data_IF_714749411898
#
_entry.id   IF_714749411898
#
_cell.length_a   1.000
_cell.length_b   1.000
_cell.length_c   1.000
_cell.angle_alpha   90.00
_cell.angle_beta   90.00
_cell.angle_gamma   90.00
#
_symmetry.space_group_name_H-M   'P 1'
#
loop_
_entity.id
_entity.type
_entity.pdbx_description
1 polymer ?
#
# COMPACT_ATOMS: atom_id res chain seq x y z
N UNK A 1 -6.62 -9.81 51.47
CA UNK A 1 -6.66 -8.49 50.80
C UNK A 1 -7.94 -8.39 50.18
N UNK A 2 -9.36 -7.60 50.87
CA UNK A 2 -10.45 -7.54 49.73
C UNK A 2 -10.19 -6.89 48.89
N UNK A 3 -10.59 -6.39 47.95
CA UNK A 3 -10.83 -5.31 46.71
C UNK A 3 -12.26 -4.27 47.18
N UNK A 4 -12.67 -4.78 48.13
CA UNK A 4 -13.42 -3.41 48.14
C UNK A 4 -13.16 -2.66 49.91
N UNK A 5 -13.23 -1.40 49.64
CA UNK A 5 -12.67 -0.77 50.77
C UNK A 5 -14.02 -0.63 52.67
N UNK A 6 -14.83 -0.29 51.58
CA UNK A 6 -16.19 -0.64 52.34
C UNK A 6 -17.48 -1.26 52.03
N UNK A 7 -18.27 -2.20 52.61
CA UNK A 7 -19.75 -2.11 51.76
C UNK A 7 -20.64 -1.17 51.05
N UNK A 8 -20.55 0.41 51.57
CA UNK A 8 -21.04 1.87 51.79
C UNK A 8 -20.36 2.43 51.08
N UNK A 9 -19.64 1.86 49.60
CA UNK A 9 -18.62 2.68 48.59
C UNK A 9 -19.40 3.04 47.83
N UNK A 10 -19.61 4.70 47.73
CA UNK A 10 -20.21 5.14 46.72
C UNK A 10 -19.87 5.26 45.03
N UNK A 11 -20.41 4.02 44.19
CA UNK A 11 -20.31 3.60 42.81
C UNK A 11 -20.42 4.79 41.92
N UNK A 12 -21.46 5.58 42.14
CA UNK A 12 -21.40 7.14 41.32
C UNK A 12 -20.44 7.81 40.75
N UNK A 13 -19.14 7.46 41.08
CA UNK A 13 -18.26 8.32 40.89
C UNK A 13 -17.26 7.37 40.64
N UNK A 14 -16.88 7.15 39.31
CA UNK A 14 -15.74 6.25 38.57
C UNK A 14 -14.65 6.81 38.52
N UNK A 15 -13.92 7.13 39.91
CA UNK A 15 -12.54 8.17 39.31
C UNK A 15 -11.80 7.59 38.56
N UNK A 16 -12.01 5.96 38.04
CA UNK A 16 -11.29 4.66 37.56
C UNK A 16 -11.27 5.10 36.02
N UNK A 17 -10.16 5.39 35.37
CA UNK A 17 -9.96 5.14 33.75
C UNK A 17 -9.78 6.59 33.49
N UNK A 18 -9.11 6.62 32.34
CA UNK A 18 -8.93 7.60 31.30
C UNK A 18 -10.12 8.14 30.61
N UNK A 19 -10.61 9.56 30.71
CA UNK A 19 -11.65 10.25 30.32
C UNK A 19 -11.89 9.81 28.73
N UNK A 20 -12.73 9.11 28.71
CA UNK A 20 -13.09 9.27 27.09
C UNK A 20 -13.18 10.64 25.89
N UNK A 21 -11.86 10.52 25.09
CA UNK A 21 -11.48 11.35 24.10
C UNK A 21 -10.19 12.33 23.96
N UNK A 22 -9.45 12.00 25.69
CA UNK A 22 -8.49 12.18 25.83
C UNK A 22 -7.11 11.55 24.99
N UNK A 23 -6.16 12.19 24.99
CA UNK A 23 -5.11 11.43 24.47
C UNK A 23 -4.12 11.04 25.46
N UNK A 24 -3.23 9.57 25.27
CA UNK A 24 -2.74 9.26 26.32
C UNK A 24 -1.58 9.02 26.43
N UNK A 25 -0.98 9.59 24.99
CA UNK A 25 0.97 9.42 25.06
C UNK A 25 1.01 10.80 24.39
N UNK A 26 0.11 11.44 23.39
CA UNK A 26 0.64 12.54 22.51
C UNK A 26 -0.12 13.59 22.47
N UNK A 27 0.44 15.40 23.00
CA UNK A 27 -0.49 16.04 23.18
C UNK A 27 -0.77 16.54 22.21
N UNK A 28 -2.37 17.95 22.27
CA UNK A 28 -2.73 19.04 21.76
C UNK A 28 -2.08 19.66 20.82
N UNK A 29 -0.38 19.90 21.31
CA UNK A 29 0.66 20.72 20.04
C UNK A 29 0.67 19.49 19.33
N UNK A 30 1.24 17.92 19.78
CA UNK A 30 1.31 17.24 18.82
C UNK A 30 0.35 17.01 17.53
N UNK A 31 -0.79 16.90 18.12
CA UNK A 31 -1.99 17.33 17.13
C UNK A 31 -2.30 18.73 15.74
N UNK A 32 -1.95 19.80 17.24
CA UNK A 32 -1.61 20.79 15.74
C UNK A 32 -0.41 20.77 15.13
N UNK A 33 0.79 20.55 15.03
CA UNK A 33 2.07 20.72 14.70
C UNK A 33 1.22 19.59 13.34
N UNK A 34 0.72 18.15 13.06
CA UNK A 34 0.22 17.28 12.23
C UNK A 34 -0.54 18.24 11.24
N UNK A 35 -1.51 19.19 11.91
CA UNK A 35 -2.28 19.65 10.75
C UNK A 35 -1.74 20.44 10.44
N UNK A 36 -0.92 21.24 11.10
CA UNK A 36 0.15 22.80 9.96
C UNK A 36 1.13 21.99 9.16
N UNK A 37 1.53 20.98 9.33
CA UNK A 37 2.34 20.15 8.14
C UNK A 37 1.13 19.77 7.31
N UNK A 38 0.17 19.15 7.22
CA UNK A 38 -0.97 18.93 6.56
C UNK A 38 -0.96 20.10 5.67
N UNK A 39 -1.91 21.10 5.97
CA UNK A 39 -1.87 22.19 4.90
C UNK A 39 -0.78 22.69 4.50
N UNK A 40 0.20 22.23 4.92
CA UNK A 40 1.43 23.19 4.22
C UNK A 40 1.88 22.06 2.89
N UNK A 41 1.56 21.03 3.14
CA UNK A 41 1.69 20.00 2.19
C UNK A 41 0.47 20.05 1.13
N UNK A 42 -0.71 20.02 1.65
CA UNK A 42 -1.85 20.51 0.62
C UNK A 42 -1.84 21.17 -0.40
N UNK A 43 -1.19 22.91 0.30
CA UNK A 43 -1.27 24.25 -0.08
C UNK A 43 -0.17 23.81 -1.54
N UNK A 44 0.89 23.25 -0.99
CA UNK A 44 2.49 23.33 -2.28
C UNK A 44 1.54 22.51 -3.10
N UNK A 45 1.06 23.05 -4.69
CA UNK A 45 1.17 21.83 -6.16
C UNK A 45 1.75 21.43 -6.55
N UNK A 46 2.99 21.51 -5.69
CA UNK A 46 4.21 20.53 -6.44
C UNK A 46 4.71 19.30 -4.93
N UNK A 47 3.86 18.67 -4.21
CA UNK A 47 3.48 17.66 -3.54
C UNK A 47 2.48 16.65 -4.42
N UNK A 48 3.13 15.62 -4.92
CA UNK A 48 1.80 14.84 -5.24
C UNK A 48 1.28 13.81 -4.11
N UNK A 49 2.19 13.69 -2.69
CA UNK A 49 1.52 13.08 -1.73
C UNK A 49 1.79 13.56 0.21
N UNK A 50 0.10 13.97 0.71
CA UNK A 50 0.24 14.49 1.26
C UNK A 50 -0.30 13.47 2.80
N UNK A 51 -0.24 12.56 2.31
CA UNK A 51 -0.71 11.16 3.84
C UNK A 51 0.22 11.05 4.79
N UNK A 52 -0.28 10.39 5.87
CA UNK A 52 0.92 10.08 6.96
C UNK A 52 1.65 9.86 7.11
N UNK A 53 2.23 9.39 5.69
CA UNK A 53 4.32 9.29 5.83
C UNK A 53 4.87 10.09 5.29
N UNK A 54 3.98 11.14 4.40
CA UNK A 54 4.88 12.52 4.57
C UNK A 54 4.99 13.63 5.55
N UNK A 55 3.52 13.05 5.85
CA UNK A 55 3.76 14.63 7.78
C UNK A 55 4.40 13.12 8.61
N UNK A 56 4.98 12.20 8.34
CA UNK A 56 6.16 11.60 9.70
C UNK A 56 7.39 12.21 9.40
N UNK A 57 7.56 12.43 7.79
CA UNK A 57 9.27 12.99 7.41
C UNK A 57 9.24 13.82 8.10
N UNK A 58 8.52 14.56 7.51
CA UNK A 58 8.34 16.28 7.93
C UNK A 58 8.27 16.90 9.09
N UNK A 59 7.60 15.99 10.01
CA UNK A 59 7.34 16.01 11.62
C UNK A 59 8.94 15.75 11.94
N UNK A 60 9.71 15.02 12.02
CA UNK A 60 10.66 14.49 12.09
C UNK A 60 11.88 15.47 11.71
N UNK A 61 11.78 15.58 10.39
CA UNK A 61 12.48 16.98 10.29
C UNK A 61 12.67 18.22 11.01
N UNK A 62 11.40 18.57 10.81
CA UNK A 62 11.28 19.79 11.39
C UNK A 62 10.98 19.97 13.11
N UNK A 63 10.83 18.76 13.77
CA UNK A 63 11.03 18.77 15.19
C UNK A 63 11.96 17.08 15.46
N UNK A 64 13.06 17.23 15.78
CA UNK A 64 14.00 16.14 15.64
C UNK A 64 14.31 15.95 17.35
N UNK A 65 13.95 17.05 18.12
CA UNK A 65 14.12 16.75 19.81
C UNK A 65 13.02 16.13 20.44
N UNK A 66 11.67 16.37 19.29
CA UNK A 66 10.37 15.67 20.25
C UNK A 66 10.01 14.37 19.70
N UNK A 67 9.25 14.09 20.80
CA UNK A 67 9.08 12.36 20.72
C UNK A 67 7.99 11.93 19.70
N UNK A 68 8.93 10.79 19.03
CA UNK A 68 8.36 10.27 18.02
C UNK A 68 6.68 9.79 17.60
N UNK A 69 6.34 10.69 16.45
CA UNK A 69 5.03 10.33 16.45
C UNK A 69 4.60 9.13 15.76
N UNK A 70 3.37 8.26 15.65
CA UNK A 70 3.22 7.29 15.07
C UNK A 70 2.34 7.41 14.01
N UNK A 71 2.57 6.55 13.09
CA UNK A 71 1.87 7.22 11.94
C UNK A 71 -0.46 6.48 12.31
N UNK A 72 0.11 5.89 13.01
CA UNK A 72 -1.71 5.59 13.56
C UNK A 72 -2.09 6.53 14.13
N UNK A 73 -1.30 7.70 14.97
CA UNK A 73 -1.74 8.93 15.54
C UNK A 73 -1.93 9.91 14.40
N UNK A 74 -1.14 9.91 13.57
CA UNK A 74 -1.47 11.05 12.44
C UNK A 74 -2.49 10.85 11.76
N UNK A 75 -2.90 9.23 11.38
CA UNK A 75 -4.13 9.00 11.04
C UNK A 75 -5.11 9.27 11.60
N UNK A 76 -5.11 9.10 12.94
CA UNK A 76 -6.52 9.17 13.90
C UNK A 76 -6.14 10.70 13.60
N UNK A 77 -5.69 11.28 14.31
CA UNK A 77 -5.72 13.22 13.61
C UNK A 77 -6.45 13.32 12.60
N UNK A 78 -5.91 12.74 11.27
CA UNK A 78 -6.49 13.30 9.99
C UNK A 78 -8.00 12.66 9.88
N UNK A 79 -8.40 11.87 10.50
CA UNK A 79 -9.69 11.53 10.45
C UNK A 79 -10.62 11.74 11.42
N UNK A 80 -10.24 12.32 12.09
CA UNK A 80 -10.61 13.47 13.67
C UNK A 80 -11.06 14.86 12.74
N UNK A 81 -10.37 14.96 12.11
CA UNK A 81 -10.61 16.53 11.24
C UNK A 81 -11.01 16.30 9.48
N UNK A 82 -11.27 15.23 9.27
CA UNK A 82 -12.74 15.43 8.30
C UNK A 82 -11.32 14.64 7.09
N UNK A 83 -9.97 15.33 7.24
CA UNK A 83 -8.92 15.32 6.34
C UNK A 83 -8.13 13.71 5.79
N UNK A 84 -9.04 12.64 6.20
CA UNK A 84 -8.09 11.52 5.66
C UNK A 84 -9.50 11.21 4.58
N UNK A 85 -8.96 11.03 3.23
CA UNK A 85 -9.38 10.45 2.41
C UNK A 85 -10.06 9.03 2.40
N UNK A 86 -11.71 8.86 2.06
CA UNK A 86 -11.97 7.46 2.95
C UNK A 86 -11.33 6.51 1.81
N UNK A 87 -11.19 5.36 1.87
CA UNK A 87 -10.48 4.66 0.79
C UNK A 87 -11.53 4.28 -0.14
N UNK A 88 -11.90 4.00 -1.35
CA UNK A 88 -12.70 3.97 -2.27
C UNK A 88 -13.50 2.35 -2.46
N UNK A 89 -14.95 2.42 -1.65
CA UNK A 89 -15.24 1.08 -1.17
C UNK A 89 -15.56 0.16 -2.47
N UNK A 90 -14.67 -1.03 -2.98
CA UNK A 90 -14.40 -1.40 -3.91
C UNK A 90 -15.46 -2.19 -4.10
N UNK A 91 -16.20 -1.62 -4.69
CA UNK A 91 -18.03 -1.98 -5.54
C UNK A 91 -17.29 -3.31 -6.87
N UNK A 92 -18.15 -4.52 -6.22
CA UNK A 92 -17.86 -5.75 -6.97
C UNK A 92 -18.52 -5.35 -8.51
N UNK A 93 -18.46 -5.56 -9.32
CA UNK A 93 -18.94 -5.07 -10.74
C UNK A 93 -18.17 -4.14 -11.42
N UNK A 94 -17.86 -3.24 -10.66
CA UNK A 94 -17.36 -2.20 -11.58
C UNK A 94 -16.43 -2.26 -12.68
N UNK A 95 -15.56 -3.10 -12.90
CA UNK A 95 -14.86 -3.55 -13.45
C UNK A 95 -15.73 -4.71 -14.73
N UNK A 96 -16.81 -5.02 -14.42
CA UNK A 96 -17.83 -5.35 -15.66
C UNK A 96 -18.28 -4.52 -16.17
N UNK A 97 -18.75 -3.65 -16.13
CA UNK A 97 -19.05 -2.00 -17.10
C UNK A 97 -17.88 -1.09 -18.04
N UNK A 98 -16.61 -1.60 -17.32
CA UNK A 98 -15.47 -1.38 -17.65
C UNK A 98 -14.79 -2.35 -18.47
N UNK A 99 -15.59 -2.38 -19.67
CA UNK A 99 -15.56 -3.46 -21.28
C UNK A 99 -13.92 -3.35 -21.65
N UNK A 100 -12.81 -3.44 -20.57
CA UNK A 100 -11.85 -4.01 -21.06
C UNK A 100 -12.33 -5.19 -21.69
N UNK A 101 -12.01 -6.08 -23.22
CA UNK A 101 -12.98 -6.79 -23.47
C UNK A 101 -12.11 -7.76 -23.51
N UNK A 102 -12.53 -8.81 -22.07
CA UNK A 102 -12.15 -9.52 -21.72
C UNK A 102 -12.86 -10.87 -22.78
N UNK A 103 -13.90 -11.09 -23.39
CA UNK A 103 -14.34 -11.87 -24.04
C UNK A 103 -14.02 -11.37 -25.41
N UNK A 104 -13.42 -10.46 -26.02
CA UNK A 104 -12.75 -10.61 -27.21
C UNK A 104 -11.11 -10.79 -26.96
N UNK A 105 -10.50 -10.78 -26.00
CA UNK A 105 -9.17 -11.12 -25.64
C UNK A 105 -8.98 -12.50 -25.49
N UNK A 106 -10.49 -13.53 -24.85
CA UNK A 106 -10.64 -15.14 -24.72
C UNK A 106 -10.36 -15.19 -26.26
N UNK A 107 -11.31 -14.89 -27.12
CA UNK A 107 -11.76 -15.26 -28.04
C UNK A 107 -10.59 -14.79 -29.46
N UNK A 108 -9.47 -14.17 -28.92
CA UNK A 108 -8.69 -13.93 -29.85
C UNK A 108 -7.95 -14.97 -30.74
N UNK A 109 -7.52 -15.59 -30.41
CA UNK A 109 -6.91 -17.27 -30.94
C UNK A 109 -7.20 -18.49 -29.75
N UNK A 110 -6.92 -19.79 -30.51
CA UNK A 110 -6.80 -21.37 -30.18
C UNK A 110 -5.45 -20.97 -28.78
N UNK A 111 -4.26 -20.04 -28.74
CA UNK A 111 -3.66 -19.80 -27.79
C UNK A 111 -3.69 -18.52 -27.55
N UNK A 112 -3.45 -18.05 -26.39
CA UNK A 112 -3.09 -17.05 -25.80
C UNK A 112 -2.04 -16.75 -24.85
N UNK A 113 -1.06 -16.20 -25.27
CA UNK A 113 0.28 -15.96 -24.39
C UNK A 113 0.22 -14.63 -23.87
N UNK A 114 0.27 -14.25 -22.18
CA UNK A 114 0.45 -13.09 -21.36
C UNK A 114 2.20 -13.18 -21.02
N UNK A 115 2.75 -11.80 -21.29
CA UNK A 115 4.18 -11.61 -20.71
C UNK A 115 4.30 -10.46 -19.89
N UNK A 116 4.78 -10.47 -19.14
CA UNK A 116 5.48 -9.24 -18.00
C UNK A 116 6.72 -9.27 -17.77
N UNK A 117 7.70 -8.31 -17.53
CA UNK A 117 8.76 -8.23 -16.66
C UNK A 117 8.06 -8.47 -15.16
N UNK A 118 9.19 -9.06 -14.31
CA UNK A 118 9.00 -9.06 -12.81
C UNK A 118 9.85 -8.23 -12.11
N UNK A 119 9.66 -6.84 -12.53
CA UNK A 119 10.32 -5.64 -12.22
C UNK A 119 11.22 -6.03 -11.13
N UNK A 120 12.74 -5.25 -11.62
CA UNK A 120 13.55 -5.35 -10.50
C UNK A 120 13.92 -5.57 -9.39
N UNK A 121 14.47 -6.84 -8.93
CA UNK A 121 14.86 -7.37 -7.24
C UNK A 121 16.33 -7.18 -7.46
N UNK A 122 16.52 -6.63 -5.77
CA UNK A 122 17.48 -6.38 -5.22
C UNK A 122 17.57 -7.03 -4.32
N UNK A 123 18.81 -8.30 -4.24
CA UNK A 123 19.11 -9.03 -3.54
C UNK A 123 20.46 -8.23 -2.38
N UNK A 124 20.58 -8.70 -1.07
CA UNK A 124 21.16 -8.30 -0.33
C UNK A 124 22.69 -8.22 -0.54
N UNK A 125 24.01 -7.78 -0.70
CA UNK A 125 24.98 -7.56 -1.00
C UNK A 125 25.27 -7.75 -2.76
N UNK A 126 24.29 -7.52 -3.25
CA UNK A 126 24.77 -7.10 -5.07
C UNK A 126 23.99 -5.38 -5.15
N UNK A 127 24.80 -4.99 -6.34
CA UNK A 127 24.23 -3.64 -6.56
C UNK A 127 23.31 -3.64 -7.56
N UNK A 128 23.86 -4.80 -8.27
CA UNK A 128 22.72 -4.83 -9.88
C UNK A 128 21.71 -5.41 -9.63
N UNK A 129 20.51 -4.79 -9.77
CA UNK A 129 19.03 -5.69 -10.10
C UNK A 129 19.29 -7.17 -11.02
N UNK A 130 18.62 -7.95 -10.37
CA UNK A 130 17.95 -9.05 -10.63
C UNK A 130 16.88 -9.27 -11.60
N UNK A 131 16.43 -9.77 -13.22
CA UNK A 131 15.14 -9.11 -13.47
C UNK A 131 14.73 -10.86 -13.75
N UNK A 132 12.98 -10.73 -14.15
CA UNK A 132 12.81 -12.11 -14.75
C UNK A 132 11.51 -11.87 -15.23
N UNK A 133 11.06 -12.57 -16.61
CA UNK A 133 10.16 -12.51 -17.29
C UNK A 133 9.27 -13.52 -16.95
N UNK A 134 7.92 -12.85 -16.79
CA UNK A 134 7.13 -14.11 -16.46
C UNK A 134 5.73 -14.27 -17.64
N UNK A 135 5.54 -15.77 -18.26
CA UNK A 135 4.99 -16.12 -19.00
C UNK A 135 3.76 -16.53 -18.47
N UNK A 136 2.22 -16.18 -19.06
CA UNK A 136 1.40 -17.04 -18.84
C UNK A 136 0.22 -17.53 -20.16
N UNK A 137 0.54 -18.70 -20.30
CA UNK A 137 -0.58 -19.36 -20.97
C UNK A 137 -1.86 -19.91 -20.73
N UNK A 138 -2.83 -18.91 -21.50
CA UNK A 138 -4.41 -19.19 -20.90
C UNK A 138 -4.67 -19.93 -21.66
N UNK A 139 -4.54 -20.43 -23.00
CA UNK A 139 -4.93 -21.38 -23.82
C UNK A 139 -4.12 -22.39 -25.18
N UNK A 140 -4.01 -23.46 -24.90
CA UNK A 140 -5.49 -24.02 -24.69
C UNK A 140 -5.29 -24.61 -23.06
N UNK A 141 -4.23 -24.95 -22.35
CA UNK A 141 -3.57 -25.42 -21.47
C UNK A 141 -3.17 -23.89 -20.28
N UNK A 142 -3.34 -23.84 -19.06
CA UNK A 142 -2.75 -22.99 -18.47
C UNK A 142 -1.54 -23.18 -18.12
N UNK A 143 -0.22 -22.22 -18.14
CA UNK A 143 1.01 -22.73 -17.86
C UNK A 143 1.64 -21.56 -17.51
N UNK A 144 2.22 -21.00 -16.16
CA UNK A 144 2.90 -20.43 -15.77
C UNK A 144 4.41 -20.54 -15.79
N UNK A 145 5.38 -19.51 -16.35
CA UNK A 145 6.96 -19.97 -16.54
C UNK A 145 7.35 -18.30 -16.36
N UNK A 146 8.49 -18.96 -15.54
CA UNK A 146 9.19 -17.63 -15.47
C UNK A 146 11.03 -17.76 -15.43
N UNK A 147 11.23 -16.86 -16.50
CA UNK A 147 12.80 -16.87 -16.68
C UNK A 147 13.64 -15.94 -16.14
N UNK A 148 14.59 -15.69 -15.77
CA UNK A 148 15.62 -14.71 -15.23
C UNK A 148 16.04 -14.55 -17.33
N UNK A 149 16.05 -12.63 -17.22
CA UNK A 149 16.61 -12.38 -18.13
C UNK A 149 17.68 -11.07 -17.59
N UNK A 150 18.45 -10.85 -18.23
CA UNK A 150 19.62 -9.82 -18.41
C UNK A 150 19.10 -8.36 -17.80
N UNK A 151 17.88 -8.36 -18.75
CA UNK A 151 17.17 -6.73 -18.45
C UNK A 151 15.96 -6.96 -18.98
N UNK A 152 15.28 -5.70 -18.79
CA UNK A 152 13.79 -5.30 -19.20
C UNK A 152 13.89 -4.65 -20.50
N UNK A 153 14.58 -5.47 -21.53
CA UNK A 153 14.72 -4.79 -23.03
C UNK A 153 14.21 -5.47 -23.78
N UNK A 154 13.54 -5.01 -25.27
CA UNK A 154 12.36 -5.51 -26.60
C UNK A 154 13.42 -6.81 -27.46
N UNK A 155 14.42 -6.71 -26.90
CA UNK A 155 15.48 -8.12 -27.62
C UNK A 155 15.27 -8.87 -26.55
N UNK A 156 15.62 -9.08 -25.45
CA UNK A 156 15.39 -10.03 -24.29
C UNK A 156 13.80 -10.53 -24.43
N UNK A 157 13.03 -9.57 -24.43
CA UNK A 157 11.41 -10.44 -24.69
C UNK A 157 11.33 -11.26 -25.44
N UNK A 158 11.82 -10.55 -27.38
CA UNK A 158 12.01 -11.42 -28.39
C UNK A 158 12.38 -12.75 -27.76
N UNK A 159 13.48 -13.15 -28.07
CA UNK A 159 14.58 -14.02 -27.55
C UNK A 159 13.66 -15.14 -26.45
N UNK A 160 13.55 -14.67 -25.42
CA UNK A 160 12.61 -15.38 -24.68
C UNK A 160 11.75 -15.85 -24.83
N UNK A 161 10.57 -14.71 -25.63
CA UNK A 161 9.44 -15.64 -26.30
C UNK A 161 9.64 -16.63 -27.24
N UNK A 162 10.56 -16.56 -27.87
CA UNK A 162 10.71 -17.55 -28.89
C UNK A 162 11.56 -18.53 -28.37
N UNK A 163 11.98 -18.52 -27.37
CA UNK A 163 12.57 -20.18 -26.48
C UNK A 163 11.24 -20.65 -25.92
N UNK A 164 9.96 -19.55 -25.23
CA UNK A 164 8.95 -20.36 -24.85
C UNK A 164 8.19 -20.68 -25.71
N UNK A 165 7.55 -19.99 -27.14
CA UNK A 165 7.17 -21.26 -28.31
C UNK A 165 7.99 -22.55 -28.42
N UNK A 166 8.83 -22.08 -28.68
CA UNK A 166 9.84 -23.59 -29.33
C UNK A 166 9.63 -24.44 -28.47
N UNK A 167 9.49 -24.36 -26.73
CA UNK A 167 9.26 -25.49 -25.60
C UNK A 167 7.90 -25.43 -25.63
N UNK A 168 7.07 -25.00 -25.96
CA UNK A 168 5.76 -25.28 -25.20
C UNK A 168 4.42 -25.60 -26.00
N UNK A 169 4.35 -24.31 -26.95
CA UNK A 169 3.73 -24.30 -28.61
C UNK A 169 4.07 -25.15 -29.39
N UNK A 170 4.96 -26.05 -29.82
CA UNK A 170 5.27 -27.47 -30.65
C UNK A 170 4.09 -28.01 -30.21
N UNK A 171 3.25 -28.15 -31.58
CA UNK A 171 1.85 -29.03 -31.79
C UNK A 171 2.06 -30.71 -31.10
#
# INVERSE_FOLDING_TARGET
MAWTKSPDQDLSTDARGWKKHQLRQYTLRDEQRILKIHRHLDKNSSVYFSGASAILQKYQKLYPGAKSITLRFIGRTLAKHGLSTKPKVRVKGASQYLHYPKTLIENLGGSIVELDFIGKKFIDNRTEPINFIGFSLTKPRKLKYFQRVESETAAEAIKHCQRFFDTFEKP
#
